data_IF_904909914270
#
_entry.id   IF_904909914270
#
_cell.length_a   1.000
_cell.length_b   1.000
_cell.length_c   1.000
_cell.angle_alpha   90.00
_cell.angle_beta   90.00
_cell.angle_gamma   90.00
#
_symmetry.space_group_name_H-M   'P 1'
#
loop_
_entity.id
_entity.type
_entity.pdbx_description
1 polymer ?
#
# COMPACT_ATOMS: atom_id res chain seq x y z
N UNK A 1 -16.05 13.16 2.79
CA UNK A 1 -15.10 12.65 2.76
C UNK A 1 -14.40 12.62 1.27
N UNK A 2 -13.16 12.41 1.74
CA UNK A 2 -12.35 12.62 0.71
C UNK A 2 -11.72 11.07 0.15
N UNK A 3 -12.51 10.67 -0.99
CA UNK A 3 -12.00 9.73 -1.72
C UNK A 3 -10.82 9.82 -2.60
N UNK A 4 -10.05 8.44 -2.60
CA UNK A 4 -8.85 8.48 -3.84
C UNK A 4 -9.18 7.46 -4.48
N UNK A 5 -8.82 7.09 -5.45
CA UNK A 5 -8.77 6.16 -6.65
C UNK A 5 -7.49 5.61 -6.69
N UNK A 6 -7.30 4.00 -6.37
CA UNK A 6 -5.95 3.59 -5.99
C UNK A 6 -5.84 2.26 -7.80
N UNK A 7 -5.35 2.13 -8.23
CA UNK A 7 -5.20 1.23 -9.52
C UNK A 7 -3.73 0.34 -9.55
N UNK A 8 -4.17 -0.85 -9.10
CA UNK A 8 -3.20 -2.15 -8.98
C UNK A 8 -2.67 -2.81 -10.13
N UNK A 9 -1.23 -2.30 -10.17
CA UNK A 9 -0.83 -2.81 -11.71
C UNK A 9 0.07 -4.50 -10.92
N UNK A 10 0.22 -5.36 -11.81
CA UNK A 10 -0.20 -5.70 -13.36
C UNK A 10 -1.63 -6.00 -13.57
N UNK A 11 -2.35 -6.13 -12.55
CA UNK A 11 -3.97 -6.75 -12.24
C UNK A 11 -4.94 -5.71 -12.60
N UNK A 12 -4.46 -4.83 -13.24
CA UNK A 12 -5.38 -3.67 -13.47
C UNK A 12 -6.57 -3.75 -13.00
N UNK A 13 -6.31 -3.82 -11.18
CA UNK A 13 -7.61 -3.44 -10.06
C UNK A 13 -7.21 -2.03 -10.12
N UNK A 14 -9.12 -1.48 -10.27
CA UNK A 14 -9.14 0.06 -9.80
C UNK A 14 -10.35 -0.15 -8.50
N UNK A 15 -9.85 0.60 -7.56
CA UNK A 15 -10.85 0.44 -5.98
C UNK A 15 -10.51 2.42 -5.99
N UNK A 16 -11.91 2.03 -5.24
CA UNK A 16 -12.07 3.65 -4.11
C UNK A 16 -11.68 3.48 -2.41
N UNK A 17 -11.27 4.46 -2.03
CA UNK A 17 -10.83 4.14 -0.77
C UNK A 17 -10.89 5.84 -0.14
N UNK A 18 -10.89 5.44 1.14
CA UNK A 18 -11.00 6.74 1.67
C UNK A 18 -9.55 7.09 1.63
N UNK A 19 -8.78 8.76 1.93
CA UNK A 19 -8.15 9.42 2.03
C UNK A 19 -7.39 8.47 3.65
N UNK A 20 -6.01 8.26 3.83
CA UNK A 20 -6.14 7.60 5.01
C UNK A 20 -5.85 5.95 5.00
N UNK A 21 -6.80 5.37 4.14
CA UNK A 21 -6.59 3.85 4.02
C UNK A 21 -4.96 3.17 3.94
N UNK A 22 -5.08 2.39 4.40
CA UNK A 22 -4.07 1.45 4.69
C UNK A 22 -3.88 0.66 2.83
N UNK A 23 -2.70 0.93 1.97
CA UNK A 23 -2.43 0.67 0.82
C UNK A 23 -2.14 -1.35 0.95
N UNK A 24 -1.10 -1.45 1.74
CA UNK A 24 -1.77 -3.48 2.07
C UNK A 24 -2.87 -3.67 2.53
N UNK A 25 -3.45 -3.12 3.15
CA UNK A 25 -4.86 -3.92 3.23
C UNK A 25 -5.91 -3.85 2.19
N UNK A 26 -6.10 -2.57 1.14
CA UNK A 26 -6.53 -2.11 0.48
C UNK A 26 -6.61 -2.89 -0.91
N UNK A 27 -4.99 -3.65 -0.70
CA UNK A 27 -4.71 -4.98 -2.19
C UNK A 27 -5.14 -5.70 -1.59
N UNK A 28 -5.44 -6.60 -0.44
CA UNK A 28 -6.07 -7.40 -0.04
C UNK A 28 -7.53 -7.99 -0.29
N UNK A 29 -7.78 -7.05 -0.02
CA UNK A 29 -9.62 -6.50 0.16
C UNK A 29 -9.42 -6.14 -2.09
N UNK A 30 -9.22 -6.02 -2.66
CA UNK A 30 -9.00 -5.66 -4.09
C UNK A 30 -8.35 -7.97 -4.65
N UNK A 31 -8.24 -8.07 -3.71
CA UNK A 31 -7.92 -9.83 -4.04
C UNK A 31 -6.64 -9.66 -5.01
N UNK A 32 -5.34 -8.63 -4.06
CA UNK A 32 -4.02 -8.15 -4.90
C UNK A 32 -3.02 -8.81 -3.82
N UNK A 33 -1.89 -9.80 -4.15
CA UNK A 33 -1.42 -10.79 -3.44
C UNK A 33 -0.25 -9.76 -2.93
N UNK A 34 0.23 -8.98 -2.33
CA UNK A 34 1.35 -8.57 -1.94
C UNK A 34 2.08 -9.63 -0.33
N UNK A 35 2.88 -9.78 -0.52
CA UNK A 35 3.92 -10.54 0.84
C UNK A 35 3.69 -9.79 1.99
N UNK A 36 3.29 -10.20 2.73
CA UNK A 36 3.21 -9.08 4.31
C UNK A 36 2.82 -10.31 5.17
N UNK A 37 3.65 -11.19 5.29
CA UNK A 37 3.73 -12.12 6.46
C UNK A 37 3.52 -11.60 7.87
N UNK A 38 3.55 -10.14 7.93
CA UNK A 38 2.99 -9.07 9.30
C UNK A 38 2.04 -8.48 9.05
N UNK A 39 0.98 -9.27 7.84
CA UNK A 39 -0.46 -8.65 7.81
C UNK A 39 -0.18 -7.19 7.94
N UNK A 40 0.50 -6.36 7.79
CA UNK A 40 0.49 -5.13 7.32
C UNK A 40 0.85 -4.31 8.99
N UNK A 41 1.44 -5.13 9.63
CA UNK A 41 2.22 -4.55 10.68
C UNK A 41 3.64 -3.73 11.05
N UNK A 42 3.79 -3.67 9.40
CA UNK A 42 5.64 -3.25 9.18
C UNK A 42 6.63 -3.74 10.11
N UNK A 43 6.49 -4.54 10.77
CA UNK A 43 7.31 -5.35 11.40
C UNK A 43 8.53 -6.13 10.60
N UNK A 44 7.87 -6.94 9.04
CA UNK A 44 8.89 -7.23 8.56
C UNK A 44 9.63 -7.06 7.49
N UNK A 45 9.41 -6.07 6.82
CA UNK A 45 10.65 -4.95 6.03
C UNK A 45 10.45 -5.85 4.97
N UNK A 46 9.09 -6.11 4.47
CA UNK A 46 9.11 -7.31 3.15
C UNK A 46 8.35 -6.44 2.03
N UNK A 47 7.52 -5.93 2.38
CA UNK A 47 6.71 -4.88 1.51
C UNK A 47 7.04 -3.61 1.56
N UNK A 48 8.46 -3.41 0.34
CA UNK A 48 9.31 -2.24 0.56
C UNK A 48 8.27 -1.71 -1.11
N UNK A 49 8.55 -0.20 -0.42
CA UNK A 49 7.63 0.94 -1.99
C UNK A 49 8.77 1.73 -2.29
N UNK A 50 8.97 1.89 -3.74
CA UNK A 50 9.50 2.69 -4.25
C UNK A 50 8.31 3.92 -4.81
N UNK A 51 8.78 5.21 -5.07
CA UNK A 51 8.58 6.21 -4.76
C UNK A 51 8.79 6.83 -5.90
N UNK A 52 8.11 7.00 -7.26
CA UNK A 52 8.18 7.17 -8.18
C UNK A 52 8.05 8.66 -8.53
N UNK A 53 7.01 9.14 -8.02
CA UNK A 53 6.67 10.72 -7.71
C UNK A 53 5.71 10.86 -6.87
N UNK A 54 5.41 12.37 -6.49
CA UNK A 54 5.06 12.97 -5.32
C UNK A 54 6.06 12.55 -4.55
N UNK A 55 5.29 13.44 -2.68
CA UNK A 55 6.11 12.94 -1.62
C UNK A 55 5.18 12.52 -0.76
N UNK A 56 6.38 11.68 0.06
CA UNK A 56 5.67 11.20 1.15
C UNK A 56 6.09 11.50 2.66
N UNK A 57 5.25 11.25 3.64
CA UNK A 57 5.94 12.03 4.55
C UNK A 57 6.33 10.66 5.59
N UNK A 58 7.31 10.58 6.08
CA UNK A 58 7.75 9.31 6.60
C UNK A 58 8.13 8.10 5.99
N UNK A 59 8.17 6.94 6.09
CA UNK A 59 8.26 5.99 5.53
C UNK A 59 9.90 5.35 5.53
N UNK A 60 10.76 5.85 6.31
CA UNK A 60 11.97 5.44 6.47
C UNK A 60 12.08 4.41 7.66
N UNK A 61 12.18 3.37 7.83
CA UNK A 61 12.55 2.28 8.95
C UNK A 61 13.96 2.02 9.12
N UNK A 62 14.54 1.85 10.52
CA UNK A 62 15.27 1.23 10.86
C UNK A 62 16.15 -0.08 10.23
N UNK A 63 15.00 -0.40 9.26
CA UNK A 63 15.45 -2.07 8.22
C UNK A 63 14.80 -1.39 7.01
N UNK A 64 15.07 -0.17 6.38
CA UNK A 64 15.54 0.40 5.02
C UNK A 64 17.00 1.21 5.20
#
# INVERSE_FOLDING_TARGET
MNERTVLFHPHNKTVTVAAGDNLIRTAMEAGVHINASCGGAGVCGKCRVLIESGEVEGGITEKL
#
